data_IF_617693513415
#
_entry.id   IF_617693513415
#
_cell.length_a   1.000
_cell.length_b   1.000
_cell.length_c   1.000
_cell.angle_alpha   90.00
_cell.angle_beta   90.00
_cell.angle_gamma   90.00
#
_symmetry.space_group_name_H-M   'P 1'
#
loop_
_entity.id
_entity.type
_entity.pdbx_description
1 polymer ?
#
# COMPACT_ATOMS: atom_id res chain seq x y z
N UNK A 1 -12.21 -18.79 -45.36
CA UNK A 1 -11.91 -19.07 -43.83
C UNK A 1 -10.74 -18.48 -42.86
N UNK A 2 -9.28 -18.28 -43.90
CA UNK A 2 -8.75 -17.79 -43.24
C UNK A 2 -8.36 -16.12 -42.94
N UNK A 3 -9.03 -15.48 -43.66
CA UNK A 3 -9.40 -13.78 -42.87
C UNK A 3 -10.33 -13.88 -41.75
N UNK A 4 -11.34 -14.64 -41.38
CA UNK A 4 -11.98 -15.31 -39.95
C UNK A 4 -11.65 -15.25 -39.31
N UNK A 5 -10.24 -16.31 -39.20
CA UNK A 5 -9.28 -16.59 -38.18
C UNK A 5 -8.80 -15.72 -37.17
N UNK A 6 -7.79 -14.88 -38.43
CA UNK A 6 -7.17 -13.82 -38.70
C UNK A 6 -7.71 -12.51 -37.63
N UNK A 7 -9.33 -12.36 -38.41
CA UNK A 7 -10.02 -11.21 -37.46
C UNK A 7 -10.21 -11.43 -35.86
N UNK A 8 -10.78 -12.91 -35.80
CA UNK A 8 -10.85 -13.49 -34.79
C UNK A 8 -9.85 -13.40 -33.12
N UNK A 9 -8.96 -13.81 -34.01
CA UNK A 9 -7.16 -13.94 -33.19
C UNK A 9 -6.54 -12.77 -33.03
N UNK A 10 -7.06 -11.41 -34.02
CA UNK A 10 -6.85 -9.73 -33.83
C UNK A 10 -7.74 -9.49 -32.43
N UNK A 11 -8.90 -9.66 -32.25
CA UNK A 11 -9.80 -9.42 -31.47
C UNK A 11 -9.55 -9.90 -30.47
N UNK A 12 -9.31 -11.14 -29.76
CA UNK A 12 -9.04 -11.86 -28.97
C UNK A 12 -7.49 -10.96 -28.14
N UNK A 13 -6.47 -10.76 -28.85
CA UNK A 13 -5.65 -9.98 -28.62
C UNK A 13 -6.04 -8.97 -28.13
N UNK A 14 -6.52 -7.63 -28.89
CA UNK A 14 -7.11 -6.56 -28.34
C UNK A 14 -7.99 -6.81 -27.14
N UNK A 15 -8.97 -7.35 -27.14
CA UNK A 15 -9.58 -7.40 -25.39
C UNK A 15 -8.38 -8.22 -24.45
N UNK A 16 -7.39 -8.92 -24.52
CA UNK A 16 -6.71 -9.13 -23.35
C UNK A 16 -5.74 -8.09 -23.33
N UNK A 17 -5.42 -7.23 -23.99
CA UNK A 17 -4.67 -6.38 -23.71
C UNK A 17 -5.29 -5.16 -22.77
N UNK A 18 -6.70 -4.80 -23.45
CA UNK A 18 -7.39 -4.09 -22.85
C UNK A 18 -7.95 -3.90 -21.08
N UNK A 19 -8.11 -5.61 -21.43
CA UNK A 19 -8.10 -5.70 -19.68
C UNK A 19 -7.28 -6.21 -19.12
N UNK A 20 -5.84 -6.10 -19.51
CA UNK A 20 -4.40 -5.87 -18.48
C UNK A 20 -3.87 -4.28 -18.13
N UNK A 21 -4.69 -3.64 -18.91
CA UNK A 21 -4.98 -1.99 -18.74
C UNK A 21 -5.36 -1.70 -17.69
N UNK A 22 -6.80 -2.22 -17.45
CA UNK A 22 -8.29 -2.07 -16.33
C UNK A 22 -7.52 -2.52 -15.19
N UNK A 23 -6.49 -3.68 -14.80
CA UNK A 23 -5.74 -4.23 -13.69
C UNK A 23 -4.78 -2.94 -12.92
N UNK A 24 -3.92 -2.32 -13.85
CA UNK A 24 -2.96 -1.32 -13.62
C UNK A 24 -3.71 0.09 -13.25
N UNK A 25 -5.25 0.71 -13.32
CA UNK A 25 -5.62 1.82 -13.85
C UNK A 25 -6.37 1.53 -12.53
N UNK A 26 -6.07 2.02 -11.52
CA UNK A 26 -6.87 2.37 -10.36
C UNK A 26 -6.61 1.98 -8.80
N UNK A 27 -5.25 2.04 -8.40
CA UNK A 27 -5.04 2.05 -6.98
C UNK A 27 -5.67 3.37 -6.49
N UNK A 28 -6.93 3.39 -6.78
CA UNK A 28 -8.17 3.74 -5.73
C UNK A 28 -7.37 3.62 -4.02
N UNK A 29 -7.29 4.67 -3.29
CA UNK A 29 -7.42 4.37 -1.75
C UNK A 29 -8.38 3.30 -1.55
N UNK A 30 -8.50 2.10 -1.07
CA UNK A 30 -9.27 1.68 -0.48
C UNK A 30 -9.90 2.45 0.64
N UNK A 31 -11.55 3.34 0.82
CA UNK A 31 -11.33 3.76 1.79
C UNK A 31 -12.70 3.34 2.50
N UNK A 32 -12.95 3.77 4.24
CA UNK A 32 -13.11 3.17 4.70
C UNK A 32 -13.92 1.52 5.13
N UNK A 33 -15.31 1.73 4.24
CA UNK A 33 -15.82 0.38 4.04
C UNK A 33 -15.48 -0.72 3.26
N UNK A 34 -14.40 -0.72 2.45
CA UNK A 34 -13.17 -1.88 1.41
C UNK A 34 -12.38 -2.04 2.33
N UNK A 35 -11.79 -0.68 3.06
CA UNK A 35 -10.55 -1.15 4.33
C UNK A 35 -11.25 -1.97 5.08
N UNK A 36 -12.29 -2.03 5.55
CA UNK A 36 -13.35 -2.63 7.21
C UNK A 36 -13.38 -4.02 6.83
N UNK A 37 -14.25 -4.01 5.10
CA UNK A 37 -14.37 -5.57 4.99
C UNK A 37 -13.04 -6.35 5.00
N UNK A 38 -12.09 -5.83 4.69
CA UNK A 38 -10.94 -6.56 4.19
C UNK A 38 -9.98 -6.83 5.55
N UNK A 39 -10.29 -5.90 6.53
CA UNK A 39 -9.61 -6.29 7.82
C UNK A 39 -10.52 -7.11 8.27
N UNK A 40 -12.15 -7.23 8.27
CA UNK A 40 -13.32 -7.85 9.64
C UNK A 40 -13.00 -9.24 8.72
N UNK A 41 -12.76 -9.60 7.58
CA UNK A 41 -12.24 -10.74 6.63
C UNK A 41 -11.24 -11.62 7.37
N UNK A 42 -9.91 -10.83 7.66
CA UNK A 42 -9.10 -11.19 8.10
C UNK A 42 -9.16 -11.98 9.62
N UNK A 43 -9.71 -10.75 10.14
CA UNK A 43 -9.69 -10.96 11.93
C UNK A 43 -10.74 -11.91 12.33
N UNK A 44 -12.03 -12.30 11.39
CA UNK A 44 -12.93 -13.56 11.82
C UNK A 44 -12.08 -14.76 11.13
N UNK A 45 -11.16 -14.54 9.81
CA UNK A 45 -10.44 -16.10 9.81
C UNK A 45 -9.16 -16.09 10.67
N UNK A 46 -8.90 -15.68 11.63
CA UNK A 46 -8.02 -15.30 12.67
C UNK A 46 -7.97 -16.33 14.08
N UNK A 47 -7.62 -17.78 14.50
CA UNK A 47 -7.81 -17.97 15.85
C UNK A 47 -7.06 -16.92 17.23
N UNK A 48 -7.25 -17.51 17.98
CA UNK A 48 -6.92 -16.50 19.44
C UNK A 48 -5.41 -16.56 19.35
N UNK A 49 -4.67 -17.49 19.29
CA UNK A 49 -3.35 -17.36 19.32
C UNK A 49 -2.80 -16.33 17.86
N UNK A 50 -3.31 -16.44 16.95
CA UNK A 50 -3.07 -15.90 16.10
C UNK A 50 -3.11 -13.95 15.64
N UNK A 51 -4.49 -13.61 16.90
CA UNK A 51 -4.27 -12.47 17.41
C UNK A 51 -3.90 -12.09 18.22
N UNK A 52 -3.53 -12.67 19.23
CA UNK A 52 -2.49 -12.30 20.58
C UNK A 52 -1.04 -12.03 19.67
N UNK A 53 -0.97 -12.84 18.83
CA UNK A 53 0.45 -12.77 18.53
C UNK A 53 0.79 -11.17 17.04
N UNK A 54 -0.56 -11.03 16.55
CA UNK A 54 -0.76 -9.96 15.98
C UNK A 54 -0.62 -8.63 16.72
N UNK A 55 -0.82 -8.23 18.19
CA UNK A 55 -0.93 -7.75 19.10
C UNK A 55 0.24 -7.67 19.62
N UNK A 56 0.95 -8.41 19.79
CA UNK A 56 2.25 -8.36 20.39
C UNK A 56 3.63 -8.75 19.20
N UNK A 57 3.89 -7.35 19.73
CA UNK A 57 5.47 -7.39 18.39
C UNK A 57 6.99 -7.79 19.40
N UNK A 58 7.08 -8.86 18.48
CA UNK A 58 8.20 -9.86 18.99
C UNK A 58 9.43 -9.52 17.82
N UNK A 59 9.30 -9.14 16.61
CA UNK A 59 10.24 -9.47 15.75
C UNK A 59 10.92 -8.31 14.87
N UNK A 60 10.78 -6.96 15.87
CA UNK A 60 10.96 -5.26 15.66
C UNK A 60 10.54 -4.78 14.11
N UNK A 61 9.00 -5.67 13.90
CA UNK A 61 8.24 -4.58 13.19
C UNK A 61 7.23 -4.39 13.84
N UNK A 62 6.69 -3.05 13.44
CA UNK A 62 5.48 -2.25 14.21
C UNK A 62 4.43 -2.89 14.10
N UNK A 63 3.91 -3.55 12.92
CA UNK A 63 2.98 -4.84 12.65
C UNK A 63 3.16 -6.01 11.91
N UNK A 64 3.05 -6.71 12.32
CA UNK A 64 3.87 -7.92 12.70
C UNK A 64 3.04 -9.04 11.07
N UNK A 65 4.45 -9.49 10.05
CA UNK A 65 3.80 -10.08 9.37
C UNK A 65 2.16 -11.03 9.34
N UNK A 66 1.64 -11.24 8.72
CA UNK A 66 0.56 -11.98 8.30
C UNK A 66 0.66 -12.75 7.08
N UNK A 67 1.60 -13.90 6.84
CA UNK A 67 2.05 -14.50 5.35
C UNK A 67 0.80 -15.41 4.82
N UNK A 68 -0.04 -15.76 5.57
CA UNK A 68 -0.90 -16.57 5.54
C UNK A 68 -2.47 -15.54 4.21
N UNK A 69 -2.01 -14.24 4.64
CA UNK A 69 -2.93 -12.96 3.51
C UNK A 69 -2.05 -12.44 2.78
N UNK A 70 -0.66 -12.62 2.76
CA UNK A 70 0.12 -11.90 1.71
C UNK A 70 0.82 -11.01 2.42
N UNK A 71 0.16 -10.42 3.24
CA UNK A 71 0.60 -9.12 4.54
C UNK A 71 1.95 -8.98 5.29
N UNK A 72 2.50 -8.64 4.27
CA UNK A 72 4.40 -8.36 4.98
C UNK A 72 4.55 -7.52 6.28
N UNK A 73 5.69 -7.69 7.01
CA UNK A 73 5.47 -7.03 8.16
C UNK A 73 5.83 -5.48 8.18
N UNK A 74 5.80 -4.62 9.05
CA UNK A 74 6.13 -3.08 8.51
C UNK A 74 7.22 -2.18 9.45
N UNK A 75 8.19 -1.54 9.27
CA UNK A 75 9.24 -0.77 10.03
C UNK A 75 8.68 0.56 10.03
N UNK A 76 8.91 1.06 10.81
CA UNK A 76 8.44 2.34 11.06
C UNK A 76 9.73 3.27 11.12
N UNK A 77 10.44 4.25 10.68
CA UNK A 77 11.37 5.23 11.02
C UNK A 77 10.78 6.52 11.48
N UNK A 78 11.41 6.49 11.97
CA UNK A 78 10.89 8.57 12.32
C UNK A 78 12.29 9.16 11.20
N UNK A 79 11.81 10.34 11.22
CA UNK A 79 11.16 11.44 11.69
C UNK A 79 10.23 11.83 10.67
N UNK A 80 9.57 12.76 11.47
CA UNK A 80 8.22 13.84 10.69
C UNK A 80 8.98 14.43 9.36
N UNK A 81 10.68 14.94 9.49
CA UNK A 81 11.24 15.27 8.92
C UNK A 81 12.32 14.62 7.71
N UNK A 82 12.59 13.68 7.51
CA UNK A 82 13.22 12.62 6.74
C UNK A 82 13.27 11.46 7.52
N UNK A 83 13.29 10.62 6.69
CA UNK A 83 13.79 9.00 7.30
C UNK A 83 15.19 8.70 7.79
N UNK A 84 14.69 8.51 9.05
CA UNK A 84 15.70 8.76 9.92
C UNK A 84 16.27 7.35 10.28
N UNK A 85 17.50 6.35 10.09
CA UNK A 85 18.16 5.24 10.00
C UNK A 85 19.36 4.90 10.84
N UNK A 86 19.64 4.54 11.52
CA UNK A 86 20.58 4.18 12.10
C UNK A 86 21.36 5.50 12.59
N UNK A 87 20.87 6.09 13.58
CA UNK A 87 21.07 7.76 14.25
C UNK A 87 21.70 8.83 13.25
N UNK A 88 21.22 8.96 11.95
CA UNK A 88 21.24 9.24 11.20
C UNK A 88 20.18 9.90 9.75
N UNK A 89 19.89 10.64 9.74
CA UNK A 89 18.90 10.97 8.32
C UNK A 89 19.00 10.64 7.19
N UNK A 90 18.49 9.72 6.55
CA UNK A 90 18.72 9.08 4.78
C UNK A 90 18.20 9.93 3.92
N UNK A 91 18.75 9.96 2.70
CA UNK A 91 17.89 11.18 1.90
C UNK A 91 17.91 12.53 2.04
N UNK A 92 16.41 13.02 1.53
CA UNK A 92 16.16 14.31 1.59
C UNK A 92 15.76 14.57 3.12
N UNK A 93 16.02 15.42 3.47
CA UNK A 93 15.70 16.69 5.07
C UNK A 93 14.76 17.87 4.78
N UNK A 94 13.31 17.77 5.11
CA UNK A 94 12.27 18.72 4.80
C UNK A 94 12.23 19.94 6.07
N UNK A 95 12.01 21.32 5.84
CA UNK A 95 12.21 22.39 6.46
C UNK A 95 11.11 22.02 7.75
N UNK A 96 11.91 21.57 9.46
CA UNK A 96 10.77 21.74 9.92
C UNK A 96 9.42 21.91 10.33
N UNK A 97 8.30 21.83 10.93
CA UNK A 97 7.16 21.60 10.93
C UNK A 97 6.65 23.29 11.09
N UNK A 98 6.86 23.88 11.72
CA UNK A 98 6.97 25.19 12.46
C UNK A 98 7.73 26.20 11.17
N UNK A 99 8.65 25.62 10.48
CA UNK A 99 8.91 26.35 9.18
C UNK A 99 7.72 26.20 8.31
N UNK A 100 7.52 25.16 7.48
CA UNK A 100 6.23 24.64 6.60
C UNK A 100 5.23 25.11 7.54
N UNK A 101 4.69 25.41 8.76
CA UNK A 101 3.75 26.11 9.11
C UNK A 101 3.97 27.64 8.95
N UNK A 102 4.81 28.45 8.96
CA UNK A 102 5.09 29.87 8.33
C UNK A 102 4.91 30.11 7.33
N UNK A 103 4.64 29.09 6.30
CA UNK A 103 4.62 29.48 4.60
C UNK A 103 2.99 29.67 4.48
N UNK A 104 2.02 29.52 5.49
CA UNK A 104 0.57 29.65 5.37
C UNK A 104 -0.08 28.85 4.30
N UNK A 105 0.81 27.94 3.49
CA UNK A 105 0.69 27.25 2.04
C UNK A 105 -0.31 25.47 2.13
N UNK A 106 -1.45 25.15 2.14
CA UNK A 106 -2.01 24.29 2.16
C UNK A 106 -1.07 23.66 0.99
N UNK A 107 -0.98 24.40 0.00
CA UNK A 107 -0.44 23.31 -1.12
C UNK A 107 0.97 22.81 -0.90
N UNK A 108 1.85 23.26 -0.35
CA UNK A 108 3.31 23.30 0.32
C UNK A 108 2.83 22.10 1.69
N UNK A 109 2.22 21.80 2.13
CA UNK A 109 2.16 20.79 3.08
C UNK A 109 1.51 19.55 2.04
N UNK A 110 0.92 19.43 1.16
CA UNK A 110 1.03 18.37 0.12
C UNK A 110 1.88 17.92 0.06
N UNK A 111 2.73 19.05 -0.82
CA UNK A 111 3.66 18.44 -1.69
C UNK A 111 5.02 17.55 -0.80
#
# INVERSE_FOLDING_TARGET
MSAFKQTLGLSLLTFSVMQAHLALAAVTPATGNAVEARVSSILDNMNQSEKINFTRVNDGHMIPSLLKWGIKGTVAYDSSMGVHVNNATFGAQYPSQSALAATWSINRAKE
#
